data_IF_644947400328
#
_entry.id   IF_644947400328
#
_cell.length_a   1.000
_cell.length_b   1.000
_cell.length_c   1.000
_cell.angle_alpha   90.00
_cell.angle_beta   90.00
_cell.angle_gamma   90.00
#
_symmetry.space_group_name_H-M   'P 1'
#
loop_
_entity.id
_entity.type
_entity.pdbx_description
1 polymer ?
#
# COMPACT_ATOMS: atom_id res chain seq x y z
N UNK A 1 18.68 30.77 -0.62
CA UNK A 1 18.97 29.65 -0.46
C UNK A 1 18.06 28.93 -1.77
N UNK A 2 18.46 28.13 -2.59
CA UNK A 2 17.56 28.01 -3.89
C UNK A 2 16.65 26.81 -3.27
N UNK A 3 15.51 26.84 -3.93
CA UNK A 3 14.33 25.77 -3.04
C UNK A 3 14.32 24.51 -4.12
N UNK A 4 14.57 23.47 -3.97
CA UNK A 4 14.40 22.00 -4.42
C UNK A 4 13.01 22.24 -5.46
N UNK A 5 13.17 22.03 -6.83
CA UNK A 5 12.00 21.68 -7.63
C UNK A 5 10.50 20.87 -7.56
N UNK A 6 11.24 20.10 -6.51
CA UNK A 6 9.69 19.04 -5.78
C UNK A 6 9.05 20.02 -4.79
N UNK A 7 9.83 20.51 -4.44
CA UNK A 7 9.55 21.25 -3.17
C UNK A 7 8.30 22.41 -3.28
N UNK A 8 8.88 23.07 -4.48
CA UNK A 8 8.53 24.18 -4.77
C UNK A 8 6.90 23.58 -6.01
N UNK A 9 7.03 22.77 -6.85
CA UNK A 9 5.97 22.03 -6.95
C UNK A 9 4.64 21.85 -6.00
N UNK A 10 5.25 21.83 -5.16
CA UNK A 10 4.10 20.87 -3.91
C UNK A 10 4.20 19.67 -3.96
N UNK A 11 5.24 18.51 -4.63
CA UNK A 11 4.92 17.31 -4.61
C UNK A 11 5.78 16.73 -3.99
N UNK A 12 6.94 16.45 -3.11
CA UNK A 12 7.32 16.41 -1.68
C UNK A 12 7.40 17.12 -0.58
N UNK A 13 6.87 17.04 0.14
CA UNK A 13 7.70 17.38 1.77
C UNK A 13 8.28 16.66 2.21
N UNK A 14 9.93 17.50 2.49
CA UNK A 14 11.25 17.39 2.05
C UNK A 14 11.10 17.10 4.04
N UNK A 15 10.41 17.43 4.90
CA UNK A 15 10.32 17.20 6.51
C UNK A 15 9.97 15.93 6.39
N UNK A 16 9.03 15.68 6.19
CA UNK A 16 8.23 14.29 6.42
C UNK A 16 9.61 13.41 5.80
N UNK A 17 9.76 13.36 4.38
CA UNK A 17 11.04 12.36 3.84
C UNK A 17 11.74 12.03 4.81
N UNK A 18 12.64 13.43 5.37
CA UNK A 18 13.79 13.03 6.19
C UNK A 18 13.41 12.35 7.27
N UNK A 19 12.29 12.45 8.14
CA UNK A 19 11.72 11.96 8.88
C UNK A 19 11.91 9.91 8.75
N UNK A 20 11.32 9.76 7.91
CA UNK A 20 10.97 8.72 6.98
C UNK A 20 12.12 7.74 6.87
N UNK A 21 13.31 8.76 6.15
CA UNK A 21 14.69 8.25 6.10
C UNK A 21 15.28 7.47 7.43
N UNK A 22 15.37 8.61 8.32
CA UNK A 22 15.91 8.40 9.81
C UNK A 22 15.81 6.98 10.26
N UNK A 23 14.98 6.81 9.74
CA UNK A 23 14.23 4.69 10.47
C UNK A 23 15.30 3.88 9.48
N UNK A 24 15.75 4.07 8.60
CA UNK A 24 16.79 3.14 7.55
C UNK A 24 15.65 1.89 7.38
N UNK A 25 14.95 2.20 7.40
CA UNK A 25 14.00 1.06 7.20
C UNK A 25 13.52 1.16 5.83
N UNK A 26 13.15 0.27 4.77
CA UNK A 26 12.31 -0.06 3.39
C UNK A 26 11.23 1.42 3.76
N UNK A 27 10.72 1.74 2.61
CA UNK A 27 9.61 2.84 2.57
C UNK A 27 8.21 1.77 2.04
N UNK A 28 7.04 2.12 2.42
CA UNK A 28 6.40 1.20 1.83
C UNK A 28 5.31 2.79 1.51
N UNK A 29 5.46 2.64 0.25
CA UNK A 29 4.96 3.69 -0.28
C UNK A 29 3.63 3.52 -0.96
N UNK A 30 2.83 4.24 -0.70
CA UNK A 30 1.16 4.18 -0.92
C UNK A 30 0.79 5.40 -1.87
N UNK A 31 0.61 5.33 -2.67
CA UNK A 31 -0.17 6.03 -3.49
C UNK A 31 -1.24 5.86 -4.12
N UNK A 32 -2.47 6.51 -3.87
CA UNK A 32 -3.73 6.74 -4.46
C UNK A 32 -3.87 7.41 -5.80
N UNK A 33 -4.77 7.30 -6.48
CA UNK A 33 -5.23 8.10 -7.82
C UNK A 33 -7.14 8.01 -7.66
N UNK A 34 -7.56 8.64 -8.55
CA UNK A 34 -9.07 7.82 -8.77
C UNK A 34 -9.31 6.86 -9.57
N UNK A 35 -8.45 6.46 -10.37
CA UNK A 35 -8.95 4.84 -10.94
C UNK A 35 -8.14 3.91 -10.08
N UNK A 36 -6.92 3.89 -9.76
CA UNK A 36 -6.10 3.27 -9.19
C UNK A 36 -5.30 3.53 -7.78
N UNK A 37 -4.67 2.28 -7.19
CA UNK A 37 -4.16 1.88 -5.96
C UNK A 37 -2.48 1.97 -6.58
N UNK A 38 -1.66 2.19 -5.69
CA UNK A 38 -0.05 1.53 -5.73
C UNK A 38 0.49 1.59 -4.56
N UNK A 39 1.27 0.49 -4.63
CA UNK A 39 1.73 0.12 -3.19
C UNK A 39 3.58 -0.24 -3.71
N UNK A 40 4.29 0.16 -3.47
CA UNK A 40 6.02 0.16 -3.64
C UNK A 40 6.53 0.02 -2.73
N UNK A 41 7.82 -1.28 -2.59
CA UNK A 41 8.63 -0.86 -1.75
C UNK A 41 10.08 0.00 -2.03
N UNK A 42 10.33 1.08 -1.09
CA UNK A 42 11.72 1.43 -1.62
C UNK A 42 12.77 1.52 -1.00
N UNK A 43 14.30 1.42 -1.45
CA UNK A 43 15.06 1.37 -0.77
C UNK A 43 16.16 2.96 -0.63
N UNK A 44 16.51 3.57 0.43
CA UNK A 44 16.85 4.98 -0.02
C UNK A 44 18.32 4.80 -0.84
N UNK A 45 18.84 5.43 -1.63
CA UNK A 45 20.20 5.39 -2.43
C UNK A 45 20.54 7.00 -2.14
N UNK A 46 21.65 7.84 -2.68
CA UNK A 46 22.33 8.70 -2.51
C UNK A 46 21.93 9.38 -4.26
N UNK A 47 21.86 8.40 -5.15
CA UNK A 47 21.46 8.58 -6.57
C UNK A 47 19.98 8.50 -6.76
N UNK A 48 19.06 8.75 -5.57
CA UNK A 48 17.65 7.98 -6.07
C UNK A 48 16.91 7.07 -5.48
N UNK A 49 16.28 7.19 -5.02
CA UNK A 49 15.51 5.83 -4.28
C UNK A 49 15.03 4.41 -5.64
N UNK A 50 15.60 3.17 -4.96
CA UNK A 50 15.79 2.05 -5.66
C UNK A 50 14.23 1.49 -5.42
N UNK A 51 13.20 1.29 -5.95
CA UNK A 51 12.45 0.02 -6.15
C UNK A 51 12.34 -0.82 -6.11
N UNK A 52 12.57 -1.76 -5.00
CA UNK A 52 12.66 -3.05 -5.06
C UNK A 52 11.62 -4.09 -5.38
N UNK A 53 9.75 -3.28 -5.25
CA UNK A 53 9.52 -4.12 -5.82
C UNK A 53 7.66 -3.18 -6.10
N UNK A 54 6.87 -3.46 -6.76
CA UNK A 54 5.84 -2.79 -6.81
C UNK A 54 4.81 -3.16 -7.65
N UNK A 55 3.47 -3.41 -7.14
CA UNK A 55 2.07 -3.08 -7.46
C UNK A 55 1.07 -2.07 -7.77
N UNK A 56 -0.02 -2.58 -8.65
CA UNK A 56 -0.80 -1.47 -8.63
C UNK A 56 -2.14 -2.59 -8.77
N UNK A 57 -3.24 -1.67 -8.77
CA UNK A 57 -4.36 -2.39 -8.31
C UNK A 57 -5.23 -2.79 -9.70
N UNK A 58 -4.45 -2.50 -10.57
CA UNK A 58 -5.31 -3.63 -11.47
C UNK A 58 -4.77 -4.68 -12.30
N UNK A 59 -3.07 -5.30 -11.37
CA UNK A 59 -2.75 -6.15 -11.50
C UNK A 59 -3.85 -7.62 -10.98
N UNK A 60 -5.11 -6.82 -10.33
CA UNK A 60 -6.03 -7.96 -9.15
C UNK A 60 -7.07 -8.53 -10.49
N UNK A 61 -6.94 -7.57 -11.54
CA UNK A 61 -7.68 -8.32 -12.90
C UNK A 61 -6.91 -10.00 -12.88
N UNK A 62 -5.70 -10.22 -13.14
CA UNK A 62 -5.04 -11.89 -13.32
C UNK A 62 -5.59 -12.83 -12.09
N UNK A 63 -6.13 -11.93 -10.97
CA UNK A 63 -6.74 -12.88 -10.16
C UNK A 63 -8.35 -12.80 -9.85
N UNK A 64 -8.96 -12.69 -10.87
CA UNK A 64 -10.47 -12.83 -11.31
C UNK A 64 -11.18 -11.39 -10.68
N UNK A 65 -10.42 -9.99 -10.26
CA UNK A 65 -11.22 -9.04 -9.16
C UNK A 65 -11.76 -8.36 -10.74
N UNK A 66 -13.03 -8.01 -10.44
CA UNK A 66 -14.08 -7.64 -11.44
C UNK A 66 -14.77 -6.23 -11.21
N UNK A 67 -14.36 -5.56 -10.04
CA UNK A 67 -15.02 -4.57 -9.34
C UNK A 67 -13.97 -3.16 -9.53
N UNK A 68 -13.69 -2.01 -8.78
CA UNK A 68 -13.45 -0.76 -8.86
C UNK A 68 -12.05 -1.56 -8.24
N UNK A 69 -11.30 -0.64 -8.63
CA UNK A 69 -9.81 -0.79 -8.73
C UNK A 69 -9.36 0.38 -7.51
N UNK A 70 -10.45 1.09 -7.52
CA UNK A 70 -9.71 2.59 -6.52
C UNK A 70 -10.48 2.39 -4.72
N UNK A 71 -11.51 1.24 -4.82
CA UNK A 71 -12.02 1.14 -2.99
C UNK A 71 -11.12 0.13 -2.20
N UNK A 72 -11.77 0.66 -1.07
CA UNK A 72 -11.15 -0.16 0.14
C UNK A 72 -10.66 -1.61 -0.25
N UNK A 73 -11.66 -2.18 -0.52
CA UNK A 73 -11.25 -3.77 -1.11
C UNK A 73 -10.26 -4.06 -1.99
N UNK A 74 -10.05 -3.17 -2.80
CA UNK A 74 -9.29 -3.88 -4.24
C UNK A 74 -7.63 -2.40 -3.14
N UNK A 75 -7.74 -1.66 -2.66
CA UNK A 75 -6.68 -1.28 -2.25
C UNK A 75 -6.19 -2.13 -0.97
N UNK A 76 -6.96 -2.79 -0.25
CA UNK A 76 -6.33 -4.38 0.76
C UNK A 76 -5.40 -5.56 0.30
N UNK A 77 -6.06 -5.76 -1.16
CA UNK A 77 -5.74 -6.56 -1.79
C UNK A 77 -4.57 -6.06 -2.64
N UNK A 78 -4.47 -5.32 -2.71
CA UNK A 78 -3.01 -4.35 -3.52
C UNK A 78 -2.20 -4.55 -2.77
N UNK A 79 -2.31 -4.10 -1.61
CA UNK A 79 -1.08 -4.43 -0.58
C UNK A 79 -0.37 -5.53 -0.01
N UNK A 80 -1.93 -6.00 -0.02
CA UNK A 80 -1.54 -7.99 0.35
C UNK A 80 -0.94 -8.20 -0.96
N UNK A 81 -0.57 -8.15 -2.16
CA UNK A 81 -0.09 -8.64 -3.04
C UNK A 81 1.56 -7.79 -3.29
N UNK A 82 2.04 -6.65 -2.93
CA UNK A 82 3.03 -5.89 -2.50
C UNK A 82 3.71 -6.32 -1.82
N UNK A 83 2.88 -6.90 -0.41
CA UNK A 83 3.53 -7.90 0.69
C UNK A 83 4.10 -8.92 0.75
N UNK A 84 3.57 -9.96 -0.11
CA UNK A 84 3.73 -11.09 -0.50
C UNK A 84 5.34 -10.84 -1.51
N UNK A 85 5.19 -9.82 -2.56
CA UNK A 85 6.43 -9.59 -3.47
C UNK A 85 7.24 -9.49 -2.67
N UNK A 86 7.22 -8.29 -1.51
CA UNK A 86 8.20 -7.85 -0.81
C UNK A 86 9.30 -9.39 -0.25
N UNK A 87 8.03 -9.62 0.24
CA UNK A 87 8.69 -11.11 1.20
C UNK A 87 9.53 -12.13 0.52
N UNK A 88 9.29 -12.20 -1.07
CA UNK A 88 9.91 -13.02 -2.11
C UNK A 88 11.73 -12.48 -2.22
N UNK A 89 11.44 -11.38 -2.06
CA UNK A 89 12.74 -10.27 -1.73
C UNK A 89 13.49 -10.07 -0.88
N UNK A 90 12.90 -10.46 0.09
CA UNK A 90 13.59 -10.39 1.35
C UNK A 90 13.51 -9.59 2.26
N UNK A 91 12.30 -8.22 1.93
CA UNK A 91 11.84 -7.52 3.00
C UNK A 91 10.70 -7.68 3.90
N UNK A 92 11.53 -8.07 4.99
CA UNK A 92 10.35 -8.54 6.36
C UNK A 92 10.03 -7.04 7.13
N UNK A 93 10.31 -6.13 6.99
CA UNK A 93 10.01 -4.70 7.59
C UNK A 93 9.77 -3.36 6.63
N UNK A 94 9.21 -2.92 7.26
CA UNK A 94 8.79 -1.61 6.34
C UNK A 94 8.06 -0.27 7.34
N UNK A 95 8.04 1.16 6.65
CA UNK A 95 7.61 2.19 7.21
C UNK A 95 6.67 2.63 6.15
N UNK A 96 5.66 2.89 6.99
CA UNK A 96 4.28 3.77 5.90
C UNK A 96 4.75 5.33 5.17
N UNK A 97 4.60 5.17 3.96
CA UNK A 97 4.82 6.71 3.29
C UNK A 97 3.46 6.85 2.41
N UNK A 98 2.85 7.78 3.09
CA UNK A 98 1.34 8.00 2.49
C UNK A 98 1.86 9.52 1.61
N UNK A 99 3.13 9.73 1.44
CA UNK A 99 3.35 11.15 0.96
C UNK A 99 2.28 12.54 1.49
N UNK A 100 1.77 13.26 0.44
CA UNK A 100 1.13 14.27 0.94
C UNK A 100 -0.80 14.00 0.70
N UNK A 101 -0.94 12.61 1.21
CA UNK A 101 -2.36 12.37 1.49
C UNK A 101 -2.71 12.45 2.89
N UNK A 102 -3.94 12.55 2.90
CA UNK A 102 -4.08 13.37 3.86
C UNK A 102 -4.49 11.87 5.14
N UNK A 103 -3.72 11.94 6.70
CA UNK A 103 -4.01 10.41 7.14
C UNK A 103 -5.22 9.97 7.35
N UNK A 104 -6.58 10.63 6.95
CA UNK A 104 -7.40 10.34 7.65
C UNK A 104 -8.07 8.58 8.04
N UNK A 105 -8.55 8.66 9.14
CA UNK A 105 -9.25 7.52 9.88
C UNK A 105 -9.76 6.49 8.74
N UNK A 106 -9.69 5.35 8.45
CA UNK A 106 -10.63 4.49 7.40
C UNK A 106 -10.43 4.59 6.33
N UNK A 107 -9.22 5.67 5.98
CA UNK A 107 -8.63 5.75 4.78
C UNK A 107 -7.94 4.82 3.96
N UNK A 108 -8.16 4.33 2.17
CA UNK A 108 -7.67 3.64 1.44
C UNK A 108 -6.45 3.14 1.89
N UNK A 109 -5.29 3.77 2.07
CA UNK A 109 -4.22 3.43 2.27
C UNK A 109 -3.58 3.01 3.40
N UNK A 110 -4.58 3.06 4.22
CA UNK A 110 -4.93 2.01 5.62
C UNK A 110 -5.15 1.07 5.52
N UNK A 111 -6.26 1.19 4.32
CA UNK A 111 -6.26 -0.44 3.90
C UNK A 111 -5.61 -1.27 3.18
N UNK A 112 -4.69 -0.29 2.29
CA UNK A 112 -3.68 -1.38 1.59
C UNK A 112 -1.86 -1.45 2.82
N UNK A 113 -2.05 -0.95 3.82
CA UNK A 113 -1.19 -0.80 5.07
C UNK A 113 -1.23 -2.34 5.81
N UNK A 114 -2.90 -2.25 6.06
CA UNK A 114 -3.15 -3.46 6.11
C UNK A 114 -3.04 -5.06 5.41
N UNK A 115 -3.49 -4.88 4.38
CA UNK A 115 -2.66 -5.59 3.51
C UNK A 115 -1.19 -6.21 3.64
N UNK A 116 -0.52 -5.11 3.31
CA UNK A 116 0.64 -5.39 3.72
C UNK A 116 1.21 -6.05 4.85
N UNK A 117 0.78 -5.55 5.94
CA UNK A 117 0.78 -6.39 7.68
C UNK A 117 0.25 -7.46 7.17
N UNK A 118 -1.25 -8.20 7.11
CA UNK A 118 -1.03 -9.61 6.64
C UNK A 118 -0.31 -10.48 5.81
N UNK A 119 0.10 -9.94 4.34
CA UNK A 119 0.81 -10.78 3.83
C UNK A 119 2.53 -10.79 4.96
N UNK A 120 2.45 -10.44 6.13
CA UNK A 120 3.89 -10.75 7.03
C UNK A 120 4.67 -9.77 6.99
N UNK A 121 4.31 -8.64 6.61
CA UNK A 121 5.77 -7.33 6.76
C UNK A 121 5.42 -6.60 7.90
N UNK A 122 6.04 -6.68 9.10
CA UNK A 122 6.44 -6.05 10.22
C UNK A 122 6.21 -4.41 9.81
N UNK A 123 5.47 -3.80 10.09
CA UNK A 123 4.87 -2.47 9.53
C UNK A 123 4.37 -1.58 11.18
N UNK A 124 4.62 -0.66 11.67
CA UNK A 124 4.13 -0.12 12.70
C UNK A 124 3.01 0.85 12.21
N UNK A 125 1.72 0.50 12.77
CA UNK A 125 0.58 1.39 12.51
C UNK A 125 -0.52 1.16 13.86
N UNK A 126 -1.18 2.42 13.69
CA UNK A 126 -2.31 2.30 15.14
C UNK A 126 -3.39 1.76 14.26
N UNK A 127 -4.03 0.69 15.30
CA UNK A 127 -5.49 0.08 14.75
C UNK A 127 -6.74 0.75 14.75
N UNK A 128 -6.47 2.30 15.24
CA UNK A 128 -7.56 3.17 15.12
C UNK A 128 -7.79 3.50 13.82
N UNK A 129 -7.06 3.69 13.21
CA UNK A 129 -6.75 4.30 12.02
C UNK A 129 -7.24 3.43 10.44
N UNK A 130 -7.20 1.98 11.04
CA UNK A 130 -7.06 1.05 9.85
C UNK A 130 -8.57 0.55 10.07
N UNK A 131 -9.46 0.47 8.34
CA UNK A 131 -10.51 0.79 8.31
C UNK A 131 -11.08 -0.88 8.59
N UNK A 132 -12.57 -0.76 9.38
CA UNK A 132 -12.99 -1.85 9.61
C UNK A 132 -13.42 -3.03 8.60
N UNK A 133 -12.79 -4.32 9.24
CA UNK A 133 -12.95 -5.84 8.31
C UNK A 133 -14.11 -5.46 7.39
N UNK A 134 -15.46 -5.53 7.82
CA UNK A 134 -16.57 -4.30 6.63
C UNK A 134 -16.41 -3.86 5.54
N UNK A 135 -15.56 -2.79 5.82
CA UNK A 135 -15.26 -1.58 5.27
C UNK A 135 -13.69 -2.55 3.85
N UNK A 136 -13.04 -3.66 4.57
CA UNK A 136 -12.14 -4.10 3.65
C UNK A 136 -12.37 -5.45 2.85
N UNK A 137 -13.62 -5.49 3.22
CA UNK A 137 -14.17 -7.10 2.57
C UNK A 137 -15.13 -6.27 1.17
N UNK A 138 -15.40 -5.23 1.77
CA UNK A 138 -16.70 -4.45 0.57
C UNK A 138 -17.98 -4.73 1.24
N UNK A 139 -18.41 -5.26 2.30
CA UNK A 139 -19.61 -5.11 2.64
C UNK A 139 -20.58 -4.23 2.51
N UNK A 140 -19.96 -2.96 2.64
CA UNK A 140 -20.70 -1.52 2.78
C UNK A 140 -20.78 -1.79 1.46
N UNK A 141 -20.08 -1.88 0.17
CA UNK A 141 -20.78 -2.07 -1.14
C UNK A 141 -21.80 -3.34 -1.74
N UNK A 142 -21.20 -4.59 -1.46
CA UNK A 142 -22.01 -5.60 -1.86
C UNK A 142 -21.62 -6.86 -0.57
N UNK A 143 -22.78 -7.62 0.15
CA UNK A 143 -21.91 -8.56 0.66
C UNK A 143 -21.30 -9.47 0.05
N UNK A 144 -21.64 -9.84 -1.11
CA UNK A 144 -21.21 -10.86 -2.41
C UNK A 144 -19.56 -10.63 -2.69
N UNK A 145 -19.11 -9.38 -1.72
CA UNK A 145 -17.57 -8.95 -2.49
C UNK A 145 -16.90 -9.70 -1.28
N UNK A 146 -17.37 -9.71 0.34
CA UNK A 146 -16.75 -10.46 0.74
C UNK A 146 -16.10 -11.78 0.67
N UNK A 147 -16.93 -12.45 -0.08
CA UNK A 147 -16.48 -13.79 -0.34
C UNK A 147 -15.34 -13.60 -1.95
N UNK A 148 -15.60 -12.81 -2.92
CA UNK A 148 -14.66 -12.45 -3.72
C UNK A 148 -13.36 -12.34 -3.10
N UNK A 149 -13.00 -11.13 -2.32
CA UNK A 149 -11.75 -10.96 -1.49
C UNK A 149 -11.35 -12.03 -1.02
N UNK A 150 -11.81 -13.01 -0.11
CA UNK A 150 -11.72 -14.07 0.28
C UNK A 150 -11.03 -15.14 -1.09
N UNK A 151 -11.51 -15.30 -2.15
CA UNK A 151 -11.37 -15.92 -3.17
C UNK A 151 -10.19 -14.83 -3.89
N UNK A 152 -9.95 -13.99 -4.30
CA UNK A 152 -8.93 -13.59 -4.55
C UNK A 152 -7.27 -13.46 -3.81
N UNK A 153 -7.68 -13.08 -2.39
CA UNK A 153 -6.32 -13.51 -1.46
C UNK A 153 -5.67 -15.13 -1.53
N UNK A 154 -7.04 -15.90 -1.89
CA UNK A 154 -6.08 -17.39 -1.95
C UNK A 154 -5.29 -17.39 -2.74
N UNK A 155 -6.27 -16.62 -4.38
CA UNK A 155 -5.35 -17.20 -5.63
C UNK A 155 -4.00 -16.52 -5.53
N UNK A 156 -3.81 -15.54 -4.57
CA UNK A 156 -2.23 -14.33 -4.40
C UNK A 156 -1.44 -15.61 -3.73
N UNK A 157 -2.77 -15.92 -2.27
CA UNK A 157 -1.43 -17.30 -1.28
C UNK A 157 -1.08 -18.27 -2.32
N UNK A 158 -1.69 -18.68 -3.23
CA UNK A 158 -1.08 -20.23 -4.53
C UNK A 158 0.53 -19.30 -4.92
N UNK A 159 -0.09 -18.42 -5.31
CA UNK A 159 1.42 -17.81 -6.63
C UNK A 159 2.36 -17.35 -5.36
N UNK A 160 2.09 -16.86 -4.65
CA UNK A 160 3.37 -16.27 -3.91
C UNK A 160 3.73 -16.92 -2.32
N UNK A 161 2.63 -17.67 -2.02
CA UNK A 161 2.90 -18.68 -0.78
C UNK A 161 3.58 -19.96 -1.03
#
# INVERSE_FOLDING_TARGET
MKMFRRRKEGKTNYRKRLALLKSKKPRIVVRKSNKYMRVQFALYETNGDRIVTSSISSELKKYGWNNSFSNTPSAYLTGYIAGKKALKKGIKEGILDIGLHAPRKGARVFAALKGVADAGIDVPYGEDVIPSDARIYGKHIDESLASKVEEVKKKIEEEYG
#
